data_IF_295544836027
#
_entry.id   IF_295544836027
#
_cell.length_a   1.000
_cell.length_b   1.000
_cell.length_c   1.000
_cell.angle_alpha   90.00
_cell.angle_beta   90.00
_cell.angle_gamma   90.00
#
_symmetry.space_group_name_H-M   'P 1'
#
loop_
_entity.id
_entity.type
_entity.pdbx_description
1 polymer ?
#
# COMPACT_ATOMS: atom_id res chain seq x y z
N UNK A 1 52.39 -14.62 -7.12
CA UNK A 1 51.60 -13.60 -6.95
C UNK A 1 50.14 -13.36 -7.27
N UNK A 2 49.94 -14.59 -8.72
CA UNK A 2 48.44 -14.76 -9.22
C UNK A 2 47.63 -15.15 -8.06
N UNK A 3 48.02 -16.03 -7.74
CA UNK A 3 47.57 -16.60 -5.94
C UNK A 3 46.80 -15.83 -5.29
N UNK A 4 47.86 -15.19 -4.87
CA UNK A 4 47.23 -13.82 -3.49
C UNK A 4 46.07 -13.07 -4.56
N UNK A 5 46.44 -12.78 -5.60
CA UNK A 5 45.47 -11.85 -6.17
C UNK A 5 43.97 -12.47 -6.22
N UNK A 6 43.91 -13.45 -6.39
CA UNK A 6 42.53 -14.44 -6.45
C UNK A 6 41.59 -14.36 -4.99
N UNK A 7 43.03 -14.83 -4.16
CA UNK A 7 42.29 -14.89 -2.81
C UNK A 7 42.22 -13.53 -2.25
N UNK A 8 42.29 -12.56 -2.75
CA UNK A 8 41.97 -11.05 -2.22
C UNK A 8 40.48 -10.39 -2.11
N UNK A 9 40.44 -10.81 -4.02
CA UNK A 9 38.90 -10.94 -4.75
C UNK A 9 37.78 -11.82 -4.33
N UNK A 10 38.53 -12.93 -4.03
CA UNK A 10 36.99 -13.77 -3.25
C UNK A 10 36.64 -12.90 -1.79
N UNK A 11 37.41 -12.82 -1.17
CA UNK A 11 37.49 -12.04 0.39
C UNK A 11 36.12 -10.84 0.77
N UNK A 12 36.44 -10.13 -0.70
CA UNK A 12 35.63 -8.86 -1.19
C UNK A 12 34.17 -8.98 -1.07
N UNK A 13 33.61 -10.39 -1.58
CA UNK A 13 32.32 -10.69 -1.89
C UNK A 13 31.50 -10.73 -0.78
N UNK A 14 32.16 -11.21 -0.09
CA UNK A 14 31.31 -12.00 0.99
C UNK A 14 31.26 -10.58 2.16
N UNK A 15 31.72 -9.66 2.55
CA UNK A 15 31.38 -8.48 3.52
C UNK A 15 29.74 -7.98 2.96
N UNK A 16 29.84 -7.51 1.65
CA UNK A 16 28.27 -7.11 1.47
C UNK A 16 27.36 -7.97 1.88
N UNK A 17 27.33 -9.59 1.80
CA UNK A 17 26.33 -10.28 2.66
C UNK A 17 25.94 -10.59 4.46
N UNK A 18 26.63 -10.28 4.76
CA UNK A 18 26.19 -9.92 6.17
C UNK A 18 25.29 -8.17 6.59
N UNK A 19 25.88 -7.28 5.84
CA UNK A 19 24.92 -6.37 5.61
C UNK A 19 23.90 -5.93 5.72
N UNK A 20 23.58 -7.10 4.25
CA UNK A 20 22.38 -7.28 3.54
C UNK A 20 21.45 -8.08 4.27
N UNK A 21 21.81 -8.90 4.87
CA UNK A 21 21.49 -9.99 5.11
C UNK A 21 20.71 -9.45 6.72
N UNK A 22 21.05 -8.33 6.98
CA UNK A 22 20.62 -8.06 8.65
C UNK A 22 19.43 -6.88 8.00
N UNK A 23 19.77 -6.06 7.34
CA UNK A 23 18.45 -5.67 6.84
C UNK A 23 17.54 -6.08 6.64
N UNK A 24 17.60 -7.19 5.42
CA UNK A 24 16.67 -7.50 4.78
C UNK A 24 15.79 -8.68 6.00
N UNK A 25 16.28 -9.16 7.18
CA UNK A 25 15.81 -9.53 8.59
C UNK A 25 14.73 -8.24 9.13
N UNK A 26 15.52 -7.79 9.55
CA UNK A 26 14.91 -6.09 9.96
C UNK A 26 13.68 -5.85 9.53
N UNK A 27 13.55 -6.08 8.07
CA UNK A 27 12.92 -5.75 7.30
C UNK A 27 11.73 -6.65 7.10
N UNK A 28 11.86 -7.90 7.07
CA UNK A 28 10.82 -8.96 7.16
C UNK A 28 10.27 -8.99 8.65
N UNK A 29 10.87 -8.88 9.84
CA UNK A 29 10.50 -8.85 11.53
C UNK A 29 9.54 -7.56 11.64
N UNK A 30 10.07 -6.83 10.94
CA UNK A 30 9.08 -5.24 10.91
C UNK A 30 7.59 -5.84 9.58
N UNK A 31 7.69 -5.97 8.45
CA UNK A 31 6.33 -6.65 8.17
C UNK A 31 5.74 -7.75 9.25
N UNK A 32 6.07 -8.90 9.55
CA UNK A 32 5.40 -9.89 10.29
C UNK A 32 5.22 -9.70 11.52
N UNK A 33 5.36 -8.23 12.60
CA UNK A 33 5.32 -7.98 13.37
C UNK A 33 3.71 -6.60 12.67
N UNK A 34 3.26 -6.39 11.78
CA UNK A 34 2.19 -5.68 11.19
C UNK A 34 2.55 -4.00 11.06
N UNK A 35 4.22 -3.65 11.29
CA UNK A 35 4.47 -2.34 10.85
C UNK A 35 5.29 -2.18 8.95
N UNK A 36 4.74 -2.42 8.62
CA UNK A 36 4.72 -2.76 7.19
C UNK A 36 5.52 -1.25 6.49
N UNK A 37 4.55 -0.41 6.68
CA UNK A 37 5.64 0.91 6.30
C UNK A 37 6.84 0.84 7.00
N UNK A 38 6.92 0.51 7.89
CA UNK A 38 8.40 0.37 8.75
C UNK A 38 9.41 -0.15 8.17
N UNK A 39 8.95 -1.33 7.71
CA UNK A 39 9.91 -2.21 6.81
C UNK A 39 10.03 -1.62 5.07
N UNK A 40 8.96 -1.02 4.61
CA UNK A 40 9.39 -0.14 3.63
C UNK A 40 10.25 1.31 3.95
N UNK A 41 9.98 1.67 4.69
CA UNK A 41 11.16 3.07 5.08
C UNK A 41 12.47 2.23 5.36
N UNK A 42 13.16 1.21 5.66
CA UNK A 42 14.00 0.39 5.89
C UNK A 42 15.16 0.20 4.87
N UNK A 43 13.67 -0.45 3.87
CA UNK A 43 14.27 -1.18 2.72
C UNK A 43 14.36 -0.04 1.73
N UNK A 44 13.72 1.11 1.73
CA UNK A 44 13.81 2.33 0.99
C UNK A 44 15.07 3.22 0.72
N UNK A 45 15.68 2.74 2.53
CA UNK A 45 16.59 3.75 3.39
C UNK A 45 18.30 3.23 2.37
N UNK A 46 17.98 1.38 2.66
CA UNK A 46 19.09 0.83 2.39
C UNK A 46 19.11 0.70 0.59
N UNK A 47 18.07 0.80 -0.20
CA UNK A 47 17.89 0.43 -1.91
C UNK A 47 18.74 1.66 -1.80
N UNK A 48 18.51 3.20 -1.30
CA UNK A 48 18.74 4.84 -1.57
C UNK A 48 20.81 4.02 -1.13
N UNK A 49 20.62 3.75 0.08
CA UNK A 49 22.29 4.23 0.23
C UNK A 49 23.56 2.77 -0.32
N UNK A 50 22.84 1.96 -0.80
CA UNK A 50 23.58 0.77 -1.76
C UNK A 50 22.84 0.35 -3.15
N UNK A 51 22.80 1.70 -4.46
CA UNK A 51 22.06 1.06 -5.35
C UNK A 51 22.79 0.13 -6.17
N UNK A 52 23.94 -0.29 -5.88
CA UNK A 52 24.98 -1.28 -6.27
C UNK A 52 24.25 -3.00 -6.47
N UNK A 53 23.10 -2.97 -5.09
CA UNK A 53 22.43 -4.29 -4.17
C UNK A 53 21.03 -3.90 -4.40
N UNK A 54 20.72 -4.90 -6.13
CA UNK A 54 19.36 -5.02 -5.95
C UNK A 54 18.53 -5.72 -5.55
N UNK A 55 18.79 -6.31 -4.25
CA UNK A 55 17.83 -7.09 -3.19
C UNK A 55 17.07 -6.01 -2.69
N UNK A 56 17.92 -4.75 -2.01
CA UNK A 56 16.54 -4.28 -1.36
C UNK A 56 15.75 -3.66 -1.89
N UNK A 57 15.85 -3.31 -3.08
CA UNK A 57 15.16 -2.33 -4.54
C UNK A 57 14.05 -4.27 -4.78
N UNK A 58 14.29 -4.95 -4.90
CA UNK A 58 13.59 -6.17 -5.23
C UNK A 58 12.60 -6.41 -4.14
N UNK A 59 13.45 -6.52 -3.00
CA UNK A 59 12.33 -6.77 -1.35
C UNK A 59 11.34 -5.53 -0.96
N UNK A 60 11.64 -4.40 -0.92
CA UNK A 60 11.09 -3.31 -1.33
C UNK A 60 9.63 -3.32 -2.24
N UNK A 61 9.70 -3.81 -3.27
CA UNK A 61 8.49 -3.88 -4.18
C UNK A 61 8.16 -4.97 -4.03
N UNK A 62 8.36 -6.09 -3.35
CA UNK A 62 7.66 -7.29 -2.66
C UNK A 62 6.65 -6.74 -1.86
N UNK A 63 7.40 -6.24 -0.87
CA UNK A 63 7.20 -5.93 0.58
C UNK A 63 5.54 -4.73 0.40
N UNK A 64 5.90 -4.04 -0.63
CA UNK A 64 4.96 -2.28 -1.18
C UNK A 64 4.00 -3.45 -1.68
N UNK A 65 4.09 -4.27 -2.38
CA UNK A 65 2.68 -5.05 -3.41
C UNK A 65 2.08 -5.70 -2.63
N UNK A 66 2.58 -6.41 -1.36
CA UNK A 66 1.56 -6.73 -0.85
C UNK A 66 1.06 -6.15 0.21
N UNK A 67 1.78 -5.06 0.88
CA UNK A 67 1.06 -4.14 1.16
C UNK A 67 -0.29 -3.54 0.79
N UNK A 68 0.05 -2.83 -0.98
CA UNK A 68 -1.03 -2.48 -1.35
C UNK A 68 -2.18 -3.57 -1.36
N UNK A 69 -1.68 -4.88 -1.89
CA UNK A 69 -3.11 -5.55 -2.03
C UNK A 69 -3.95 -5.96 -0.81
N UNK A 70 -3.58 -5.79 0.29
CA UNK A 70 -3.81 -5.90 1.71
C UNK A 70 -5.03 -4.52 1.43
N UNK A 71 -4.03 -3.42 2.02
CA UNK A 71 -5.18 -2.01 1.84
C UNK A 71 -6.40 -1.96 1.34
N UNK A 72 -6.07 -2.59 -0.14
CA UNK A 72 -6.77 -2.77 -1.02
C UNK A 72 -8.11 -3.58 -0.87
N UNK A 73 -8.20 -5.18 -0.48
CA UNK A 73 -8.97 -5.41 -0.06
C UNK A 73 -9.45 -5.08 1.43
N UNK A 74 -8.59 -4.26 2.11
CA UNK A 74 -9.95 -4.10 3.62
C UNK A 74 -10.62 -2.89 3.32
N UNK A 75 -9.88 -1.65 1.98
CA UNK A 75 -10.73 -0.97 1.89
C UNK A 75 -11.87 -0.97 0.90
N UNK A 76 -12.09 -2.04 0.31
CA UNK A 76 -12.97 -2.74 -0.26
C UNK A 76 -14.30 -3.51 0.68
N UNK A 77 -13.91 -4.06 1.63
CA UNK A 77 -14.70 -4.58 2.65
C UNK A 77 -15.02 -3.57 3.45
N UNK A 78 -14.31 -2.34 3.50
CA UNK A 78 -15.20 -0.95 4.37
C UNK A 78 -16.19 -0.04 3.23
N UNK A 79 -15.89 -0.25 2.42
CA UNK A 79 -16.74 0.32 0.96
C UNK A 79 -17.66 -0.28 0.86
N UNK A 80 -18.12 -1.65 0.83
CA UNK A 80 -18.86 -2.77 1.09
C UNK A 80 -20.06 -2.35 2.18
N UNK A 81 -18.87 -2.18 3.56
CA UNK A 81 -19.74 -2.37 4.59
C UNK A 81 -20.53 -1.03 4.66
N UNK A 82 -20.18 0.10 3.94
CA UNK A 82 -20.60 1.93 4.17
C UNK A 82 -19.79 2.69 4.54
N UNK A 83 -18.40 2.21 5.47
CA UNK A 83 -17.45 2.73 6.35
C UNK A 83 -16.41 3.80 5.66
N UNK A 84 -17.18 4.36 4.80
CA UNK A 84 -16.87 5.04 3.67
C UNK A 84 -15.53 6.12 4.07
N UNK A 85 -15.28 6.46 5.06
CA UNK A 85 -14.06 7.28 5.37
C UNK A 85 -12.51 6.42 6.07
N UNK A 86 -12.92 5.63 6.27
CA UNK A 86 -11.64 4.19 6.27
C UNK A 86 -11.71 3.38 5.36
N UNK A 87 -12.35 3.25 4.19
CA UNK A 87 -12.16 2.86 2.95
C UNK A 87 -11.43 3.77 2.20
N UNK A 88 -11.62 5.14 2.05
CA UNK A 88 -10.88 6.36 1.64
C UNK A 88 -9.51 6.31 1.99
N UNK A 89 -9.47 6.67 3.10
CA UNK A 89 -8.25 6.54 3.93
C UNK A 89 -7.18 5.48 2.83
N UNK A 90 -7.84 4.25 3.22
CA UNK A 90 -7.03 2.95 3.01
C UNK A 90 -6.60 3.07 1.42
N UNK A 91 -7.01 3.83 0.21
CA UNK A 91 -7.29 4.11 -0.88
C UNK A 91 -6.19 4.95 -0.88
N UNK A 92 -6.46 6.54 -0.24
CA UNK A 92 -5.33 7.48 -0.53
C UNK A 92 -4.02 6.45 -0.04
N UNK A 93 -3.81 5.81 1.17
CA UNK A 93 -2.39 4.97 1.60
C UNK A 93 -1.98 4.43 0.64
N UNK A 94 -2.73 3.55 -0.55
CA UNK A 94 -2.16 3.30 -1.58
C UNK A 94 -1.69 4.01 -2.60
N UNK A 95 -2.11 5.26 -2.57
CA UNK A 95 -1.83 6.22 -3.51
C UNK A 95 -0.48 7.04 -3.05
N UNK A 96 -0.31 6.73 -1.95
CA UNK A 96 1.28 7.48 -1.16
C UNK A 96 2.24 6.50 -1.44
N UNK A 97 2.24 5.18 -2.55
CA UNK A 97 3.25 4.82 -2.63
C UNK A 97 3.26 4.42 -4.36
N UNK A 98 1.91 4.66 -4.68
CA UNK A 98 1.25 4.65 -6.07
C UNK A 98 0.62 5.78 -6.36
N UNK A 99 0.67 7.30 -6.49
CA UNK A 99 -0.31 8.07 -7.20
C UNK A 99 -1.29 7.55 -8.13
N UNK A 100 -0.71 6.62 -9.14
CA UNK A 100 -1.58 6.30 -10.12
C UNK A 100 -1.80 4.88 -10.35
N UNK A 101 -2.45 4.39 -9.02
CA UNK A 101 -2.31 3.05 -8.61
C UNK A 101 -4.38 2.50 -9.22
N UNK A 102 -4.74 2.47 -10.07
CA UNK A 102 -5.69 2.48 -11.28
C UNK A 102 -6.59 1.69 -10.07
N UNK A 103 -6.46 0.92 -9.59
CA UNK A 103 -7.67 -0.13 -8.44
C UNK A 103 -8.04 1.43 -7.38
N UNK A 104 -7.01 1.61 -6.57
CA UNK A 104 -7.29 2.83 -5.49
C UNK A 104 -8.36 4.23 -6.41
N UNK A 105 -7.93 4.66 -7.49
CA UNK A 105 -8.53 5.61 -7.85
C UNK A 105 -9.96 4.95 -8.45
N UNK A 106 -10.54 3.89 -8.76
CA UNK A 106 -11.50 3.43 -9.17
C UNK A 106 -12.16 3.14 -8.01
N UNK A 107 -11.81 3.10 -6.21
CA UNK A 107 -12.50 2.60 -5.53
C UNK A 107 -12.84 3.62 -4.90
N UNK A 108 -11.75 5.03 -5.03
CA UNK A 108 -12.18 6.10 -3.97
C UNK A 108 -13.29 6.54 -5.33
N UNK A 109 -13.49 6.79 -7.07
CA UNK A 109 -14.66 6.96 -7.52
C UNK A 109 -15.93 6.57 -7.18
N UNK A 110 -15.83 5.27 -6.77
CA UNK A 110 -16.70 4.14 -6.10
C UNK A 110 -17.40 5.14 -4.71
N UNK A 111 -16.97 5.25 -4.07
CA UNK A 111 -17.12 5.72 -2.88
C UNK A 111 -17.87 6.89 -3.20
N UNK A 112 -17.36 8.30 -3.96
CA UNK A 112 -17.89 9.07 -4.43
C UNK A 112 -19.61 9.20 -4.67
N UNK A 113 -19.76 7.85 -5.65
CA UNK A 113 -20.86 7.29 -6.28
C UNK A 113 -21.62 6.75 -5.22
N UNK A 114 -21.44 5.76 -4.45
CA UNK A 114 -21.87 5.18 -3.21
C UNK A 114 -22.59 6.47 -2.41
N UNK A 115 -21.79 7.21 -1.95
CA UNK A 115 -22.14 8.50 -1.29
C UNK A 115 -23.41 9.47 -1.94
N UNK A 116 -23.22 9.66 -3.29
CA UNK A 116 -24.38 10.18 -3.83
C UNK A 116 -25.53 9.41 -3.90
N UNK A 117 -25.44 8.28 -4.04
CA UNK A 117 -26.77 7.39 -3.91
C UNK A 117 -27.11 7.18 -2.46
N UNK A 118 -26.58 7.25 -1.40
CA UNK A 118 -27.59 7.67 0.03
C UNK A 118 -27.79 8.75 0.20
N UNK A 119 -27.22 9.61 -0.37
CA UNK A 119 -27.62 10.51 -0.31
C UNK A 119 -29.28 11.43 -1.32
N UNK A 120 -29.25 10.72 -2.46
CA UNK A 120 -30.66 10.75 -2.58
C UNK A 120 -31.66 9.94 -2.57
N UNK A 121 -31.04 9.21 -1.67
CA UNK A 121 -32.32 7.97 -1.15
C UNK A 121 -33.05 8.22 0.27
N UNK A 122 -31.99 8.89 1.14
CA UNK A 122 -32.07 9.91 2.12
C UNK A 122 -33.26 11.15 1.62
N UNK A 123 -33.00 11.92 0.55
CA UNK A 123 -33.76 12.52 0.13
C UNK A 123 -35.07 12.62 -0.09
N UNK A 124 -35.46 10.68 -0.75
CA UNK A 124 -36.55 10.61 -1.42
C UNK A 124 -36.93 10.17 -0.28
N UNK A 125 -36.50 10.01 1.04
CA UNK A 125 -37.52 9.17 2.02
C UNK A 125 -37.48 10.18 2.81
N UNK A 126 -37.22 11.30 2.99
CA UNK A 126 -37.57 12.99 3.84
C UNK A 126 -38.59 13.29 2.99
N UNK A 127 -38.98 13.37 1.62
CA UNK A 127 -40.05 13.95 0.65
C UNK A 127 -41.10 12.65 0.69
N UNK A 128 -40.76 11.79 1.25
CA UNK A 128 -42.32 10.63 1.34
C UNK A 128 -42.62 10.75 2.49
N UNK A 129 -41.96 11.34 3.32
CA UNK A 129 -42.40 11.48 5.23
C UNK A 129 -42.97 12.62 5.31
N UNK A 130 -42.80 13.73 4.09
CA UNK A 130 -43.61 14.70 3.88
C UNK A 130 -44.57 14.85 3.41
N UNK A 131 -44.78 13.64 2.64
CA UNK A 131 -46.01 13.49 2.02
C UNK A 131 -46.03 13.97 0.09
N UNK A 132 -44.44 14.26 0.06
CA UNK A 132 -44.36 14.74 -1.47
C UNK A 132 -44.43 13.83 -2.07
N UNK A 133 -44.85 13.23 -2.48
CA UNK A 133 -44.34 11.84 -3.75
C UNK A 133 -44.10 12.55 -4.99
N UNK A 134 -44.54 13.20 -5.33
CA UNK A 134 -44.23 13.49 -6.77
C UNK A 134 -43.23 14.07 -6.70
N UNK A 135 -42.46 14.59 -5.95
CA UNK A 135 -40.89 15.22 -5.46
C UNK A 135 -39.90 14.34 -5.33
N UNK A 136 -40.52 12.97 -4.59
CA UNK A 136 -39.55 12.10 -4.44
C UNK A 136 -39.28 11.06 -5.71
N UNK A 137 -40.28 11.41 -6.97
CA UNK A 137 -40.13 10.81 -8.23
C UNK A 137 -38.79 11.00 -9.35
N UNK A 138 -38.40 12.03 -9.14
CA UNK A 138 -37.76 13.20 -9.87
C UNK A 138 -36.52 12.99 -9.33
#
# INVERSE_FOLDING_TARGET
MVTLLLGLLVGLVLVGGCATDRVLSEAREHFDAGRGEQALAVLQTAAKAHPDNPAYRTEYFRARDLLVARWLGQAETLRLSGEFELAEALYRRVQQHDPEHARARAGLAQIEADRRHRAIVASAERLIKEGKYREAEA
#
